data_IF_478587056382
#
_entry.id   IF_478587056382
#
_cell.length_a   1.000
_cell.length_b   1.000
_cell.length_c   1.000
_cell.angle_alpha   90.00
_cell.angle_beta   90.00
_cell.angle_gamma   90.00
#
_symmetry.space_group_name_H-M   'P 1'
#
loop_
_entity.id
_entity.type
_entity.pdbx_description
1 polymer ?
#
# COMPACT_ATOMS: atom_id res chain seq x y z
N UNK A 1 9.84 37.18 20.74
CA UNK A 1 8.93 35.88 20.23
C UNK A 1 8.70 35.18 21.18
N UNK A 2 6.81 35.26 21.28
CA UNK A 2 6.25 34.43 21.44
C UNK A 2 5.54 33.15 21.08
N UNK A 3 6.04 32.12 21.58
CA UNK A 3 5.56 30.51 20.62
C UNK A 3 3.88 30.41 21.53
N UNK A 4 2.94 30.43 21.55
CA UNK A 4 1.71 29.86 21.53
C UNK A 4 1.46 28.23 21.60
N UNK A 5 1.57 28.21 23.11
CA UNK A 5 0.67 26.68 22.93
C UNK A 5 -0.54 26.40 22.81
N UNK A 6 -0.69 25.81 21.84
CA UNK A 6 -2.41 25.15 21.34
C UNK A 6 -2.23 23.78 21.73
N UNK A 7 -3.26 24.04 22.76
CA UNK A 7 -3.78 22.33 23.63
C UNK A 7 -4.68 21.96 22.44
N UNK A 8 -4.16 20.50 22.54
CA UNK A 8 -5.01 19.09 21.53
C UNK A 8 -5.61 19.18 23.03
N UNK A 9 -6.76 19.89 22.79
CA UNK A 9 -8.42 18.59 24.22
C UNK A 9 -8.88 17.89 23.02
N UNK A 10 -8.84 16.23 23.82
CA UNK A 10 -9.25 15.38 23.62
C UNK A 10 -11.01 15.51 22.61
N UNK A 11 -11.06 14.14 22.24
CA UNK A 11 -12.14 13.85 22.18
C UNK A 11 -12.32 11.99 21.59
N UNK A 12 -12.24 11.96 23.42
CA UNK A 12 -12.77 10.42 23.60
C UNK A 12 -14.41 10.21 23.44
N UNK A 13 -14.81 9.50 22.13
CA UNK A 13 -16.54 9.00 21.98
C UNK A 13 -16.27 7.67 22.38
N UNK A 14 -17.32 7.28 23.61
CA UNK A 14 -17.47 5.91 23.97
C UNK A 14 -18.32 5.34 22.65
N UNK A 15 -18.36 3.68 23.33
CA UNK A 15 -19.49 2.46 23.02
C UNK A 15 -20.58 3.23 23.17
N UNK A 16 -21.10 2.10 21.77
CA UNK A 16 -22.68 2.08 22.05
C UNK A 16 -22.76 0.74 21.69
N UNK A 17 -22.86 -0.19 22.43
CA UNK A 17 -23.47 -1.50 22.05
C UNK A 17 -25.13 -1.40 22.09
N UNK A 18 -26.02 -1.89 20.30
CA UNK A 18 -26.95 -2.37 20.62
C UNK A 18 -27.33 -3.51 20.13
N UNK A 19 -27.65 -4.72 21.61
CA UNK A 19 -28.60 -6.30 21.25
C UNK A 19 -29.78 -5.81 20.55
N UNK A 20 -29.75 -6.76 19.46
CA UNK A 20 -31.49 -7.16 19.50
C UNK A 20 -31.35 -8.79 18.69
N UNK A 21 -32.23 -9.79 19.85
CA UNK A 21 -32.50 -10.59 19.23
C UNK A 21 -33.77 -10.46 18.31
N UNK A 22 -34.01 -11.26 17.35
CA UNK A 22 -35.33 -12.13 17.41
C UNK A 22 -35.28 -13.38 16.51
N UNK A 23 -35.91 -14.45 16.79
CA UNK A 23 -35.72 -15.93 16.47
C UNK A 23 -37.12 -15.83 14.91
N UNK A 24 -36.62 -16.74 14.28
CA UNK A 24 -38.01 -17.23 13.91
C UNK A 24 -37.71 -18.17 13.20
N UNK A 25 -38.68 -19.59 13.49
CA UNK A 25 -38.47 -21.32 13.30
C UNK A 25 -39.03 -21.39 11.63
N UNK A 26 -38.93 -22.35 11.50
CA UNK A 26 -39.69 -23.08 10.11
C UNK A 26 -39.38 -24.54 9.63
N UNK A 27 -39.95 -25.38 10.00
CA UNK A 27 -39.78 -26.74 9.56
C UNK A 27 -39.59 -27.80 8.30
N UNK A 28 -38.94 -28.68 9.02
CA UNK A 28 -38.77 -30.06 7.99
C UNK A 28 -39.37 -30.71 7.39
N UNK A 29 -39.08 -31.06 6.14
CA UNK A 29 -39.67 -31.93 5.11
C UNK A 29 -39.05 -31.68 3.72
N UNK A 30 -38.97 -32.71 2.23
CA UNK A 30 -39.23 -34.31 2.20
C UNK A 30 -37.74 -34.62 1.14
N UNK A 31 -37.29 -35.32 1.13
CA UNK A 31 -36.55 -35.77 -0.09
C UNK A 31 -36.89 -35.98 -1.18
N UNK A 32 -36.58 -35.92 -2.29
CA UNK A 32 -37.09 -35.95 -3.69
C UNK A 32 -35.29 -36.71 -4.54
N UNK A 33 -35.08 -37.27 -5.42
CA UNK A 33 -34.38 -37.58 -5.98
C UNK A 33 -34.49 -36.95 -7.36
N UNK A 34 -32.92 -36.91 -7.84
CA UNK A 34 -32.86 -36.90 -9.36
C UNK A 34 -32.80 -35.65 -10.26
N UNK A 35 -32.08 -35.09 -10.66
CA UNK A 35 -32.09 -34.47 -11.84
C UNK A 35 -30.80 -33.91 -12.26
N UNK A 36 -29.99 -34.64 -13.48
CA UNK A 36 -28.25 -34.96 -13.73
C UNK A 36 -28.93 -33.65 -14.95
N UNK A 37 -28.01 -32.69 -14.94
CA UNK A 37 -27.17 -31.76 -16.20
C UNK A 37 -25.79 -31.22 -15.23
N UNK A 38 -24.73 -31.69 -16.18
CA UNK A 38 -23.68 -31.46 -17.52
C UNK A 38 -22.68 -30.18 -16.36
N UNK A 39 -21.60 -30.93 -16.27
CA UNK A 39 -20.01 -29.91 -15.42
C UNK A 39 -20.00 -29.10 -16.59
N UNK A 40 -20.13 -27.91 -16.80
CA UNK A 40 -19.79 -26.95 -17.44
C UNK A 40 -18.39 -26.30 -16.83
N UNK A 41 -17.40 -27.51 -16.97
CA UNK A 41 -16.30 -26.77 -17.14
C UNK A 41 -15.72 -25.50 -17.90
N UNK A 42 -14.90 -24.72 -17.06
CA UNK A 42 -13.82 -23.34 -18.04
C UNK A 42 -14.64 -22.92 -18.93
N UNK A 43 -14.53 -21.01 -18.45
CA UNK A 43 -13.51 -20.54 -18.23
C UNK A 43 -13.95 -19.49 -17.08
N UNK A 44 -13.62 -19.67 -15.63
CA UNK A 44 -12.92 -18.73 -15.42
C UNK A 44 -12.05 -17.62 -16.01
N UNK A 45 -12.40 -17.08 -17.47
CA UNK A 45 -11.72 -16.19 -17.83
C UNK A 45 -10.87 -15.48 -16.90
N UNK A 46 -9.85 -15.73 -16.09
CA UNK A 46 -8.61 -14.72 -15.79
C UNK A 46 -8.51 -13.91 -16.79
N UNK A 47 -9.30 -12.44 -16.75
CA UNK A 47 -9.02 -11.08 -16.81
C UNK A 47 -7.48 -10.61 -16.89
N UNK A 48 -7.05 -11.50 -17.31
CA UNK A 48 -5.65 -10.59 -16.79
C UNK A 48 -5.78 -9.38 -18.03
N UNK A 49 -6.85 -8.30 -17.52
CA UNK A 49 -6.77 -6.85 -18.17
C UNK A 49 -5.71 -6.42 -18.55
N UNK A 50 -5.33 -6.30 -19.68
CA UNK A 50 -4.16 -5.55 -20.25
C UNK A 50 -3.62 -4.57 -19.70
N UNK A 51 -3.26 -4.59 -18.80
CA UNK A 51 -2.66 -3.67 -17.81
C UNK A 51 -1.03 -3.35 -18.09
N UNK A 52 -0.45 -3.46 -18.88
CA UNK A 52 0.61 -3.03 -19.24
C UNK A 52 1.29 -2.21 -20.02
N UNK A 53 0.61 -0.90 -19.99
CA UNK A 53 1.14 -0.17 -21.03
C UNK A 53 0.98 1.73 -20.46
N UNK A 54 0.49 1.61 -19.24
CA UNK A 54 0.55 3.32 -18.33
C UNK A 54 1.35 3.62 -17.60
N UNK A 55 2.11 2.37 -16.61
CA UNK A 55 3.12 2.54 -15.91
C UNK A 55 5.13 2.48 -16.60
N UNK A 56 5.00 3.51 -16.69
CA UNK A 56 6.37 3.99 -17.31
C UNK A 56 7.31 4.79 -16.06
N UNK A 57 8.43 4.21 -15.75
CA UNK A 57 9.54 5.41 -15.24
C UNK A 57 10.29 5.80 -16.29
N UNK A 58 9.76 7.25 -16.24
CA UNK A 58 11.03 8.50 -17.17
C UNK A 58 12.07 8.58 -16.40
N UNK A 59 13.24 7.72 -17.04
CA UNK A 59 14.30 8.04 -16.08
C UNK A 59 15.46 9.28 -16.87
N UNK A 60 14.84 9.46 -17.43
CA UNK A 60 15.23 10.96 -18.46
C UNK A 60 14.68 12.34 -17.50
N UNK A 61 13.45 12.23 -16.50
CA UNK A 61 13.09 13.39 -15.77
C UNK A 61 13.88 13.95 -14.68
N UNK A 62 14.96 12.96 -14.70
CA UNK A 62 16.38 13.49 -13.11
C UNK A 62 17.59 13.84 -14.41
N UNK A 63 18.01 14.81 -13.75
CA UNK A 63 19.34 15.32 -14.13
C UNK A 63 20.62 14.17 -13.96
N UNK A 64 21.69 13.79 -15.10
CA UNK A 64 22.40 12.81 -13.78
C UNK A 64 23.25 12.89 -12.90
N UNK A 65 23.06 13.72 -12.26
CA UNK A 65 23.34 13.98 -10.70
C UNK A 65 22.29 13.54 -10.10
N UNK A 66 20.99 13.82 -10.53
CA UNK A 66 19.95 13.49 -9.84
C UNK A 66 19.50 12.31 -9.56
N UNK A 67 19.86 11.16 -10.88
CA UNK A 67 19.75 10.16 -11.12
C UNK A 67 20.74 9.25 -9.87
N UNK A 68 21.91 9.90 -10.59
CA UNK A 68 22.84 9.04 -9.27
C UNK A 68 23.01 9.41 -7.83
N UNK A 69 22.30 9.97 -7.71
CA UNK A 69 21.84 10.39 -6.08
C UNK A 69 21.05 9.73 -5.92
N UNK A 70 20.04 9.52 -6.73
CA UNK A 70 18.66 8.71 -6.39
C UNK A 70 18.94 7.08 -6.55
N UNK A 71 19.83 6.50 -7.36
CA UNK A 71 20.35 5.17 -7.36
C UNK A 71 21.18 4.67 -5.86
N UNK A 72 21.87 6.31 -5.68
CA UNK A 72 22.24 5.60 -3.56
C UNK A 72 21.90 5.41 -3.14
N UNK A 73 20.43 6.29 -2.82
CA UNK A 73 19.59 6.02 -1.92
C UNK A 73 19.00 4.90 -1.95
N UNK A 74 18.74 4.60 -3.64
CA UNK A 74 17.80 3.17 -3.96
C UNK A 74 18.43 2.06 -3.20
N UNK A 75 19.75 2.01 -2.84
CA UNK A 75 20.58 0.92 -2.52
C UNK A 75 20.64 0.92 -1.34
N UNK A 76 20.79 2.23 -0.52
CA UNK A 76 21.02 2.30 0.92
C UNK A 76 19.43 1.96 1.36
N UNK A 77 18.43 1.93 0.67
CA UNK A 77 16.74 2.07 1.70
C UNK A 77 16.85 0.81 1.19
N UNK A 78 17.23 0.12 -0.16
CA UNK A 78 16.61 -1.22 0.11
C UNK A 78 17.50 -2.09 0.79
N UNK A 79 18.69 -1.66 1.07
CA UNK A 79 19.69 -2.36 2.48
C UNK A 79 19.53 -2.43 3.57
N UNK A 80 18.64 -1.41 4.11
CA UNK A 80 18.06 -0.84 5.63
C UNK A 80 16.67 -1.37 5.69
N UNK A 81 15.53 -1.37 4.92
CA UNK A 81 14.61 -1.71 5.03
C UNK A 81 14.02 -3.13 6.13
N UNK A 82 13.29 -2.70 6.71
CA UNK A 82 13.02 -3.68 7.66
C UNK A 82 12.24 -4.08 7.58
N UNK A 83 11.22 -3.67 7.02
CA UNK A 83 10.19 -4.95 6.35
C UNK A 83 9.13 -4.59 5.26
N UNK A 84 8.46 -4.99 4.90
CA UNK A 84 7.78 -4.85 3.78
C UNK A 84 6.41 -5.78 4.10
N UNK A 85 5.60 -4.31 3.93
CA UNK A 85 3.94 -4.82 4.03
C UNK A 85 2.87 -4.54 3.24
N UNK A 86 2.47 -5.50 2.30
CA UNK A 86 1.33 -5.75 1.35
C UNK A 86 0.35 -4.98 1.63
N UNK A 87 -0.44 -3.93 1.02
CA UNK A 87 -1.08 -3.20 1.22
C UNK A 87 -2.37 -3.48 0.27
N UNK A 88 -3.79 -2.80 0.60
CA UNK A 88 -4.92 -3.34 -0.57
C UNK A 88 -4.26 -2.72 -1.81
N UNK A 89 -3.59 -1.24 -1.25
CA UNK A 89 -3.60 -0.21 -2.58
C UNK A 89 -2.04 -0.54 -2.98
N UNK A 90 -1.28 -1.02 -2.99
CA UNK A 90 0.11 -0.96 -2.97
C UNK A 90 1.57 -1.35 -1.34
N UNK A 91 2.34 -0.75 -1.51
CA UNK A 91 3.16 -1.69 -0.06
C UNK A 91 3.47 -0.08 0.83
N UNK A 92 4.04 -1.21 1.22
CA UNK A 92 4.33 0.42 2.67
C UNK A 92 5.97 -0.58 3.26
N UNK A 93 6.80 0.18 2.91
CA UNK A 93 8.33 -0.13 3.33
C UNK A 93 8.75 0.23 4.57
N UNK A 94 8.85 -0.23 5.62
CA UNK A 94 9.80 0.12 7.28
C UNK A 94 10.81 0.55 7.53
N UNK A 95 11.17 1.70 7.85
CA UNK A 95 12.70 1.94 8.03
C UNK A 95 12.97 2.33 9.44
N UNK A 96 14.21 1.98 10.31
CA UNK A 96 14.95 2.90 11.44
C UNK A 96 15.00 4.14 11.19
N UNK A 97 15.15 5.15 11.92
CA UNK A 97 15.06 6.54 11.70
C UNK A 97 16.93 6.48 12.51
N UNK A 98 17.46 5.65 12.88
CA UNK A 98 18.35 5.40 12.86
C UNK A 98 19.77 4.70 11.60
N UNK A 99 18.74 4.29 10.77
CA UNK A 99 19.70 3.83 9.66
C UNK A 99 18.97 4.96 8.30
N UNK A 100 17.47 5.12 8.45
CA UNK A 100 17.57 6.54 7.68
C UNK A 100 16.32 7.87 8.29
N UNK A 101 17.34 8.98 7.51
CA UNK A 101 16.49 10.03 8.25
C UNK A 101 14.88 10.37 7.13
N UNK A 102 14.29 11.24 7.64
CA UNK A 102 13.14 11.56 7.21
C UNK A 102 13.76 12.60 6.04
N UNK A 103 14.49 13.01 5.79
CA UNK A 103 15.38 13.72 4.91
C UNK A 103 15.54 13.22 3.94
N UNK A 104 16.45 11.94 3.68
CA UNK A 104 16.75 10.91 2.56
C UNK A 104 15.50 10.41 2.41
N UNK A 105 14.55 9.89 3.21
CA UNK A 105 13.67 9.43 2.15
C UNK A 105 12.55 10.59 1.87
N UNK A 106 12.14 11.54 2.08
CA UNK A 106 11.39 12.47 1.59
C UNK A 106 12.95 12.64 0.43
N UNK A 107 13.89 12.95 0.13
CA UNK A 107 14.26 13.42 -1.06
C UNK A 107 14.34 11.89 -1.90
N UNK A 108 14.62 11.08 -2.08
CA UNK A 108 14.07 9.78 -2.60
C UNK A 108 12.84 9.49 -2.84
N UNK A 109 11.78 9.89 -2.16
CA UNK A 109 10.43 10.17 -2.66
C UNK A 109 9.82 11.54 -3.96
N UNK A 110 10.59 12.43 -3.68
CA UNK A 110 10.94 13.82 -4.65
C UNK A 110 11.77 13.20 -5.83
N UNK A 111 12.77 12.15 -5.69
CA UNK A 111 13.02 11.99 -7.70
C UNK A 111 12.49 10.87 -8.24
N UNK A 112 11.38 10.11 -7.22
CA UNK A 112 10.66 8.88 -7.34
C UNK A 112 9.33 9.78 -8.09
N UNK A 113 9.24 10.77 -7.34
CA UNK A 113 7.97 11.30 -8.11
C UNK A 113 8.04 12.27 -9.39
N UNK A 114 9.03 12.37 -9.80
CA UNK A 114 9.62 13.01 -11.03
C UNK A 114 9.59 11.79 -12.20
N UNK A 115 9.99 10.47 -11.71
CA UNK A 115 10.59 9.42 -12.44
C UNK A 115 9.31 8.71 -12.81
N UNK A 116 8.58 8.37 -12.00
CA UNK A 116 6.92 7.99 -11.88
C UNK A 116 5.86 8.58 -11.17
N UNK A 117 5.80 8.78 -12.07
CA UNK A 117 4.44 9.97 -11.74
C UNK A 117 3.05 9.43 -11.38
N UNK A 118 2.90 8.36 -11.28
CA UNK A 118 1.36 7.53 -11.43
C UNK A 118 1.55 7.15 -9.33
N UNK A 119 2.59 6.96 -8.91
CA UNK A 119 2.30 6.89 -7.72
C UNK A 119 2.30 8.13 -6.52
N UNK A 120 1.36 7.40 -5.72
CA UNK A 120 1.10 8.39 -4.63
C UNK A 120 1.71 7.69 -3.31
N UNK A 121 2.57 8.76 -2.46
CA UNK A 121 3.58 8.77 -1.59
C UNK A 121 2.86 9.34 -0.51
N UNK A 122 3.45 8.13 1.14
CA UNK A 122 2.95 8.51 1.94
C UNK A 122 4.02 8.33 2.91
N UNK A 123 4.66 9.17 3.83
CA UNK A 123 5.79 9.52 5.17
C UNK A 123 4.91 9.42 6.36
N UNK A 124 4.55 8.43 6.91
CA UNK A 124 4.24 8.32 8.73
C UNK A 124 5.24 8.35 8.92
N UNK A 125 5.35 9.14 10.30
CA UNK A 125 6.07 8.77 11.60
C UNK A 125 5.91 8.02 12.62
N UNK A 126 5.57 6.85 12.70
CA UNK A 126 4.87 5.77 14.28
C UNK A 126 6.07 5.19 15.31
N UNK A 127 5.16 5.01 15.84
CA UNK A 127 5.84 4.76 17.20
C UNK A 127 6.78 6.19 18.35
N UNK A 128 6.30 7.00 17.94
CA UNK A 128 6.71 8.14 19.01
C UNK A 128 7.69 8.52 17.65
N UNK A 129 8.21 8.46 16.68
CA UNK A 129 9.21 8.50 15.66
C UNK A 129 10.55 7.99 15.33
N UNK A 130 10.03 6.32 16.67
CA UNK A 130 10.36 4.90 16.50
C UNK A 130 10.80 4.63 15.31
N UNK A 131 9.81 4.80 14.00
CA UNK A 131 9.50 3.67 13.06
C UNK A 131 9.19 5.14 12.08
N UNK A 132 9.73 5.14 10.61
CA UNK A 132 9.22 5.49 9.47
C UNK A 132 8.57 4.45 8.52
N UNK A 133 7.52 4.70 7.97
CA UNK A 133 6.71 4.09 6.98
C UNK A 133 6.55 4.93 5.82
N UNK A 134 6.95 4.17 4.82
CA UNK A 134 6.92 4.63 3.41
C UNK A 134 5.80 4.03 2.67
N UNK A 135 4.56 4.48 2.64
CA UNK A 135 3.49 4.07 1.95
C UNK A 135 3.81 4.14 0.77
N UNK A 136 3.76 3.32 -0.68
CA UNK A 136 3.90 3.51 -2.38
C UNK A 136 2.45 3.25 -2.60
N UNK A 137 1.46 3.82 -2.86
CA UNK A 137 -0.10 3.23 -3.48
C UNK A 137 -0.16 4.06 -5.14
N UNK A 138 -0.84 3.42 -5.74
CA UNK A 138 -1.30 3.55 -6.97
C UNK A 138 -2.98 3.25 -7.52
N UNK A 139 -2.80 3.72 -8.94
CA UNK A 139 -4.12 2.93 -9.40
C UNK A 139 -3.86 1.30 -9.28
N UNK A 140 -5.22 1.01 -9.71
CA UNK A 140 -5.14 -0.93 -10.33
C UNK A 140 -4.61 -1.43 -11.14
N UNK A 141 -3.49 -2.62 -10.66
CA UNK A 141 -2.68 -3.03 -11.25
C UNK A 141 -1.66 -2.13 -11.12
N UNK A 142 -0.93 -1.46 -10.12
CA UNK A 142 0.59 -0.86 -9.56
C UNK A 142 1.12 -1.79 -9.05
N UNK A 143 0.29 -2.78 -7.92
CA UNK A 143 0.90 -3.91 -6.83
C UNK A 143 1.82 -4.91 -8.42
N UNK A 144 1.44 -5.21 -8.86
CA UNK A 144 2.11 -5.97 -10.47
C UNK A 144 3.29 -5.44 -11.01
N UNK A 145 3.45 -4.10 -11.05
CA UNK A 145 4.55 -3.04 -11.27
C UNK A 145 5.41 -3.18 -10.25
N UNK A 146 4.58 -2.82 -8.68
CA UNK A 146 5.94 -3.06 -8.22
C UNK A 146 6.80 -4.21 -7.89
N UNK A 147 6.10 -5.41 -7.63
CA UNK A 147 6.48 -7.03 -7.48
C UNK A 147 7.87 -6.81 -8.16
N UNK A 148 7.91 -6.30 -9.98
CA UNK A 148 8.84 -6.44 -11.09
C UNK A 148 10.10 -5.52 -10.64
N UNK A 149 9.62 -4.36 -10.52
CA UNK A 149 10.26 -3.04 -10.22
C UNK A 149 10.91 -3.21 -8.90
N UNK A 150 10.26 -3.19 -8.11
CA UNK A 150 11.17 -3.09 -6.52
C UNK A 150 11.88 -4.87 -5.94
N UNK A 151 11.41 -5.59 -6.46
CA UNK A 151 11.40 -7.01 -6.21
C UNK A 151 10.99 -7.21 -4.42
N UNK A 152 9.38 -6.59 -4.56
CA UNK A 152 9.02 -7.33 -3.53
C UNK A 152 8.41 -8.61 -3.98
N UNK A 153 8.50 -9.67 -2.80
CA UNK A 153 7.82 -10.77 -2.80
C UNK A 153 6.90 -11.42 -1.89
#
# INVERSE_FOLDING_TARGET
MNYAKEQFTGIRKKIATVAALALVAGSAGAAGLAGQSAPEGRKAEKQMTTTHSKFFCNTKALTPEERAHHKQLSEKLMAVRKEIVETEKGYEFQFSPQNVTLAELADWVLAESKCCSFFDFHIDLENEGKLICLRVTGEEGIKQFMRTEFGVH
#
